data_IF_652685815798
#
_entry.id   IF_652685815798
#
_cell.length_a   1.000
_cell.length_b   1.000
_cell.length_c   1.000
_cell.angle_alpha   90.00
_cell.angle_beta   90.00
_cell.angle_gamma   90.00
#
_symmetry.space_group_name_H-M   'P 1'
#
loop_
_entity.id
_entity.type
_entity.pdbx_description
1 polymer ?
#
# COMPACT_ATOMS: atom_id res chain seq x y z
N UNK A 1 17.13 8.29 -9.91
CA UNK A 1 16.10 8.53 -8.68
C UNK A 1 15.31 7.44 -8.66
N UNK A 2 15.39 6.75 -7.45
CA UNK A 2 14.32 5.28 -7.90
C UNK A 2 12.99 5.15 -7.19
N UNK A 3 12.07 4.95 -7.79
CA UNK A 3 10.94 4.97 -7.13
C UNK A 3 10.41 3.60 -6.37
N UNK A 4 9.76 4.00 -5.46
CA UNK A 4 9.46 2.46 -4.56
C UNK A 4 7.41 2.80 -3.99
N UNK A 5 7.26 1.53 -4.47
CA UNK A 5 5.56 0.94 -4.08
C UNK A 5 5.45 0.47 -2.99
N UNK A 6 4.36 0.68 -1.95
CA UNK A 6 4.23 -0.09 -1.03
C UNK A 6 3.17 -1.12 -1.20
N UNK A 7 3.05 -2.30 -1.34
CA UNK A 7 1.70 -3.02 -1.88
C UNK A 7 1.18 -3.90 -0.14
N UNK A 8 -0.34 -3.92 -0.87
CA UNK A 8 -1.06 -4.79 0.28
C UNK A 8 -0.97 -3.80 1.78
N UNK A 9 -1.50 -2.61 1.18
CA UNK A 9 -2.31 -1.64 2.43
C UNK A 9 -3.56 -1.94 2.10
N UNK A 10 -4.03 -2.27 3.42
CA UNK A 10 -5.56 -2.55 4.15
C UNK A 10 -6.42 -1.58 4.68
N UNK A 11 -5.66 -0.60 5.40
CA UNK A 11 -5.98 0.67 5.94
C UNK A 11 -5.64 2.05 5.90
N UNK A 12 -6.06 3.06 6.29
CA UNK A 12 -5.56 4.60 5.86
C UNK A 12 -4.39 4.60 7.15
N UNK A 13 -4.59 4.11 8.28
CA UNK A 13 -2.91 4.68 8.63
C UNK A 13 -2.13 4.11 8.17
N UNK A 14 -1.70 3.12 7.70
CA UNK A 14 -0.86 2.58 7.03
C UNK A 14 -0.61 3.52 5.42
N UNK A 15 -1.51 4.04 4.95
CA UNK A 15 -1.52 3.97 3.66
C UNK A 15 -0.78 5.74 3.85
N UNK A 16 -1.09 6.23 4.96
CA UNK A 16 -0.40 7.28 5.94
C UNK A 16 0.90 7.92 5.63
N UNK A 17 1.34 6.89 6.81
CA UNK A 17 2.35 6.32 6.97
C UNK A 17 3.49 6.06 5.80
N UNK A 18 2.74 4.97 5.16
CA UNK A 18 3.83 4.82 3.59
C UNK A 18 3.76 6.45 3.02
N UNK A 19 3.12 6.80 2.87
CA UNK A 19 3.23 8.42 2.31
C UNK A 19 4.39 9.21 3.00
N UNK A 20 4.14 9.19 4.13
CA UNK A 20 5.07 10.04 5.02
C UNK A 20 6.66 9.89 4.91
N UNK A 21 6.95 8.28 4.76
CA UNK A 21 8.08 7.89 4.71
C UNK A 21 8.33 8.03 3.10
N UNK A 22 7.78 8.36 2.31
CA UNK A 22 8.17 8.69 0.96
C UNK A 22 7.88 7.72 -0.08
N UNK A 23 7.01 7.12 -0.14
CA UNK A 23 6.40 6.21 -1.24
C UNK A 23 6.17 6.97 -1.87
N UNK A 24 6.31 6.50 -3.29
CA UNK A 24 5.52 7.13 -4.72
C UNK A 24 4.02 6.73 -5.34
N UNK A 25 3.66 5.50 -4.40
CA UNK A 25 2.88 4.49 -4.86
C UNK A 25 2.27 3.87 -3.70
N UNK A 26 1.05 3.49 -3.92
CA UNK A 26 0.45 2.44 -2.28
C UNK A 26 -0.56 1.43 -3.60
N UNK A 27 0.18 -0.22 -3.19
CA UNK A 27 -0.94 -1.12 -3.25
C UNK A 27 -2.35 -1.15 -3.51
N UNK A 28 -3.04 -1.30 -3.66
CA UNK A 28 -4.47 -2.54 -3.04
C UNK A 28 -4.65 -3.99 -3.96
N UNK A 29 -4.70 -4.64 -2.90
CA UNK A 29 -4.93 -6.33 -3.77
C UNK A 29 -6.48 -6.56 -3.80
N UNK A 30 -7.02 -6.54 -5.57
CA UNK A 30 -8.75 -7.13 -5.85
C UNK A 30 -8.62 -8.61 -5.79
N UNK A 31 -7.69 -9.24 -5.11
CA UNK A 31 -7.81 -10.72 -5.31
C UNK A 31 -8.78 -11.22 -4.25
N UNK A 32 -9.87 -11.78 -4.22
CA UNK A 32 -10.68 -12.93 -3.47
C UNK A 32 -9.87 -13.32 -2.40
N UNK A 33 -10.60 -13.46 -1.47
CA UNK A 33 -9.87 -15.38 -0.54
C UNK A 33 -8.74 -14.86 0.04
N UNK A 34 -7.80 -13.05 0.14
CA UNK A 34 -6.40 -13.56 0.07
C UNK A 34 -6.31 -12.54 1.85
N UNK A 35 -5.98 -12.14 2.61
CA UNK A 35 -5.34 -11.61 4.10
C UNK A 35 -5.09 -10.35 3.21
N UNK A 36 -5.26 -9.50 2.35
CA UNK A 36 -5.01 -8.15 1.98
C UNK A 36 -5.58 -7.76 0.77
N UNK A 37 -6.77 -8.57 0.76
CA UNK A 37 -8.17 -8.35 -0.21
C UNK A 37 -8.90 -6.63 0.28
N UNK A 38 -9.06 -5.44 -0.38
CA UNK A 38 -9.49 -4.47 0.01
C UNK A 38 -10.85 -4.27 -0.99
#
# INVERSE_FOLDING_TARGET
>A
MTRVKICGVTNLEDARLAVQAGADALGFIFVENTPRFV
#
